data_IF_412712375269
#
_entry.id   IF_412712375269
#
_cell.length_a   1.000
_cell.length_b   1.000
_cell.length_c   1.000
_cell.angle_alpha   90.00
_cell.angle_beta   90.00
_cell.angle_gamma   90.00
#
_symmetry.space_group_name_H-M   'P 1'
#
loop_
_entity.id
_entity.type
_entity.pdbx_description
1 polymer ?
#
# COMPACT_ATOMS: atom_id res chain seq x y z
N UNK A 1 -6.30 -15.87 -18.20
CA UNK A 1 -4.48 -15.17 -18.42
C UNK A 1 -4.83 -14.37 -16.73
N UNK A 2 -4.04 -14.70 -15.93
CA UNK A 2 -4.11 -14.36 -14.62
C UNK A 2 -4.01 -12.73 -14.36
N UNK A 3 -4.51 -11.64 -14.53
CA UNK A 3 -4.65 -10.06 -14.20
C UNK A 3 -3.47 -10.43 -13.33
N UNK A 4 -2.27 -9.02 -13.59
CA UNK A 4 -1.29 -8.73 -12.78
C UNK A 4 -2.02 -8.13 -12.04
N UNK A 5 -2.11 -8.66 -10.34
CA UNK A 5 -2.56 -8.33 -9.01
C UNK A 5 -2.05 -7.14 -8.55
N UNK A 6 -2.07 -5.96 -9.03
CA UNK A 6 -1.68 -4.62 -9.00
C UNK A 6 -2.32 -4.38 -8.31
N UNK A 7 -1.52 -3.43 -7.05
CA UNK A 7 -2.20 -2.26 -6.23
C UNK A 7 -1.47 -0.86 -5.90
N UNK A 8 -2.41 -0.16 -6.13
CA UNK A 8 -2.09 1.18 -5.52
C UNK A 8 -1.99 1.49 -4.32
N UNK A 9 -0.95 2.08 -3.72
CA UNK A 9 -0.78 2.48 -2.25
C UNK A 9 -0.79 3.87 -2.28
N UNK A 10 -1.74 3.97 -0.86
CA UNK A 10 -1.76 5.78 -0.12
C UNK A 10 -1.41 5.13 1.04
N UNK A 11 -0.45 6.59 1.30
CA UNK A 11 -0.59 6.55 3.18
C UNK A 11 -1.54 7.75 3.36
N UNK A 12 -2.16 7.56 4.78
CA UNK A 12 -2.82 8.72 5.45
C UNK A 12 -1.68 9.94 6.09
N UNK A 13 -1.98 10.41 5.37
CA UNK A 13 -1.49 12.53 5.59
C UNK A 13 -1.43 12.77 6.83
N UNK A 14 -2.48 11.94 7.90
CA UNK A 14 -2.65 12.15 9.53
C UNK A 14 -1.97 11.81 10.15
N UNK A 15 -0.93 10.67 10.05
CA UNK A 15 -0.32 9.81 10.74
C UNK A 15 0.75 9.19 9.79
N UNK A 16 0.94 8.85 8.91
CA UNK A 16 1.86 8.30 7.67
C UNK A 16 1.89 7.08 8.51
N UNK A 17 1.67 5.92 9.17
CA UNK A 17 1.56 4.88 9.44
C UNK A 17 0.94 4.36 9.19
N UNK A 18 -0.62 4.40 8.68
CA UNK A 18 -1.78 3.41 8.22
C UNK A 18 -1.34 3.55 6.34
N UNK A 19 -1.34 2.59 6.20
CA UNK A 19 -1.44 2.31 4.47
C UNK A 19 -3.03 1.68 3.91
N UNK A 20 -3.14 2.82 2.68
CA UNK A 20 -4.33 1.81 2.28
C UNK A 20 -3.69 0.95 0.83
N UNK A 21 -3.93 0.20 0.48
CA UNK A 21 -3.84 -0.68 -1.09
C UNK A 21 -5.26 -0.94 -1.94
N UNK A 22 -5.96 -0.16 -2.80
CA UNK A 22 -6.50 -0.27 -3.89
C UNK A 22 -6.49 -0.96 -5.07
N UNK A 23 -7.01 -2.10 -5.95
CA UNK A 23 -6.63 -3.00 -7.02
C UNK A 23 -6.49 -1.75 -7.93
N UNK A 24 -5.73 -2.43 -8.95
CA UNK A 24 -5.66 -1.14 -10.19
C UNK A 24 -7.08 -1.28 -10.83
N UNK A 25 -7.77 -2.62 -11.17
CA UNK A 25 -8.27 -3.42 -11.79
C UNK A 25 -9.51 -2.27 -11.70
N UNK A 26 -10.04 -1.47 -10.34
CA UNK A 26 -11.35 -1.60 -9.89
C UNK A 26 -11.07 -0.33 -9.41
N UNK A 27 -12.38 0.74 -9.42
CA UNK A 27 -12.86 1.92 -9.70
C UNK A 27 -11.86 2.23 -7.88
N UNK A 28 -10.74 3.32 -7.89
CA UNK A 28 -10.92 3.97 -6.69
C UNK A 28 -11.95 3.56 -5.31
N UNK A 29 -12.10 4.08 -4.37
CA UNK A 29 -13.52 4.23 -3.72
C UNK A 29 -13.46 5.69 -3.15
N UNK A 30 -14.31 6.73 -3.21
CA UNK A 30 -14.89 7.60 -2.67
C UNK A 30 -14.08 8.47 -1.36
N UNK A 31 -13.58 7.30 -0.70
CA UNK A 31 -13.05 7.59 0.61
C UNK A 31 -11.39 8.20 0.95
N UNK A 32 -11.01 7.52 -0.66
CA UNK A 32 -9.44 8.03 -0.98
C UNK A 32 -9.48 9.57 -1.57
N UNK A 33 -9.80 10.38 -1.06
CA UNK A 33 -10.32 11.61 -1.71
C UNK A 33 -8.99 12.67 -2.12
N UNK A 34 -7.64 11.81 -2.09
CA UNK A 34 -6.26 13.03 -1.91
C UNK A 34 -6.16 13.70 -1.11
N UNK A 35 -7.04 13.81 -0.36
CA UNK A 35 -6.66 15.37 1.30
C UNK A 35 -6.14 14.10 2.43
N UNK A 36 -6.83 13.07 2.45
CA UNK A 36 -6.75 12.12 3.97
C UNK A 36 -5.72 11.12 3.07
N UNK A 37 -5.88 10.54 2.12
CA UNK A 37 -5.15 9.61 1.53
C UNK A 37 -4.07 9.66 0.24
N UNK A 38 -2.98 10.01 0.90
CA UNK A 38 -1.37 10.52 -0.27
C UNK A 38 -1.48 9.33 -1.12
N UNK A 39 -1.19 9.50 -2.79
CA UNK A 39 -0.46 7.98 -3.15
C UNK A 39 0.87 7.87 -2.89
N UNK A 40 1.07 6.84 -3.09
CA UNK A 40 2.82 6.51 -2.35
C UNK A 40 3.32 5.72 -3.52
N UNK A 41 2.46 5.23 -4.43
CA UNK A 41 3.37 3.94 -5.39
C UNK A 41 2.01 3.20 -5.44
N UNK A 42 2.69 2.42 -6.40
CA UNK A 42 2.04 0.97 -6.40
C UNK A 42 3.19 -0.41 -6.54
N UNK A 43 2.28 -1.42 -5.87
CA UNK A 43 2.59 -2.57 -5.94
C UNK A 43 2.50 -3.98 -6.89
N UNK A 44 3.10 -4.66 -7.27
CA UNK A 44 2.89 -5.94 -8.24
C UNK A 44 2.87 -7.54 -7.02
N UNK A 45 2.10 -7.69 -6.67
CA UNK A 45 2.09 -8.89 -5.34
C UNK A 45 2.32 -10.12 -6.19
N UNK A 46 2.77 -9.87 -7.29
CA UNK A 46 3.97 -11.41 -8.01
C UNK A 46 5.13 -11.21 -8.15
N UNK A 47 5.31 -9.24 -7.84
CA UNK A 47 7.01 -9.44 -7.76
C UNK A 47 7.67 -9.00 -6.45
N UNK A 48 6.42 -8.48 -5.92
CA UNK A 48 6.75 -7.21 -4.61
C UNK A 48 5.99 -7.57 -3.64
N UNK A 49 6.28 -8.03 -2.50
CA UNK A 49 5.60 -8.82 -1.05
C UNK A 49 6.35 -7.46 -0.12
N UNK A 50 5.41 -6.35 -0.14
CA UNK A 50 5.88 -5.38 1.27
C UNK A 50 5.29 -5.82 2.54
N UNK A 51 6.33 -6.13 3.58
CA UNK A 51 6.48 -6.27 5.04
C UNK A 51 5.21 -5.57 5.20
N UNK A 52 4.27 -6.65 5.93
CA UNK A 52 2.85 -6.15 6.49
C UNK A 52 1.89 -5.99 5.19
N UNK A 53 1.69 -6.55 4.29
CA UNK A 53 1.03 -6.73 3.08
C UNK A 53 0.73 -7.95 2.91
N UNK A 54 -0.57 -8.33 3.18
CA UNK A 54 -0.84 -9.75 3.31
C UNK A 54 -1.70 -9.78 2.15
N UNK A 55 -1.90 -10.56 0.69
CA UNK A 55 -2.00 -10.75 -0.14
C UNK A 55 -3.67 -11.53 -0.57
N UNK A 56 -3.79 -12.32 0.44
CA UNK A 56 -4.75 -12.92 0.56
C UNK A 56 -5.72 -11.99 1.57
N UNK A 57 -5.80 -11.59 2.82
CA UNK A 57 -6.15 -10.24 2.87
C UNK A 57 -6.33 -9.69 2.38
N UNK A 58 -5.85 -8.81 1.59
CA UNK A 58 -6.06 -8.26 0.56
C UNK A 58 -7.29 -8.36 -0.86
N UNK A 59 -6.79 -9.57 -1.18
CA UNK A 59 -7.77 -10.09 -1.96
C UNK A 59 -9.18 -10.04 -1.15
N UNK A 60 -9.37 -10.52 0.06
CA UNK A 60 -10.62 -10.73 0.68
C UNK A 60 -11.37 -9.53 0.91
N UNK A 61 -10.58 -8.50 1.26
CA UNK A 61 -10.63 -7.07 1.56
C UNK A 61 -11.98 -6.51 0.16
N UNK A 62 -10.42 -6.40 -0.95
CA UNK A 62 -11.58 -6.47 -2.18
C UNK A 62 -12.72 -7.00 -2.82
N UNK A 63 -12.74 -7.72 -2.49
CA UNK A 63 -14.28 -8.37 -2.03
C UNK A 63 -15.24 -7.86 -1.29
N UNK A 64 -14.76 -7.63 -0.50
CA UNK A 64 -16.08 -6.83 0.50
C UNK A 64 -16.09 -5.37 0.60
N UNK A 65 -14.76 -4.40 0.54
CA UNK A 65 -14.89 -3.50 1.05
C UNK A 65 -14.00 -2.55 -0.53
N UNK A 66 -13.74 -3.26 -1.57
CA UNK A 66 -12.84 -2.64 -2.52
C UNK A 66 -11.60 -1.69 -1.62
N UNK A 67 -11.40 -2.17 -0.46
CA UNK A 67 -10.13 -1.34 0.00
C UNK A 67 -9.31 -1.73 0.89
N UNK A 68 -7.80 -2.24 1.26
CA UNK A 68 -7.35 -2.72 2.36
C UNK A 68 -6.48 -2.26 2.90
N UNK A 69 -6.71 -2.00 4.24
CA UNK A 69 -6.00 -1.37 5.10
C UNK A 69 -5.17 -1.55 5.93
N UNK A 70 -3.22 -1.77 6.07
CA UNK A 70 -2.43 -2.25 6.88
C UNK A 70 -1.70 -1.25 7.71
N UNK A 71 -0.91 -1.29 8.34
CA UNK A 71 0.09 -0.84 9.34
C UNK A 71 1.61 -1.18 8.68
N UNK A 72 2.70 -0.75 8.06
CA UNK A 72 3.83 -0.92 8.25
C UNK A 72 4.57 -1.75 9.70
N UNK A 73 4.29 -3.08 9.62
CA UNK A 73 4.73 -3.89 10.82
C UNK A 73 6.48 -2.75 10.65
N UNK A 74 6.89 -2.05 11.34
CA UNK A 74 8.21 -1.12 11.44
C UNK A 74 9.08 -2.74 11.84
N UNK A 75 9.59 -2.99 11.27
CA UNK A 75 11.08 -3.69 10.86
C UNK A 75 11.91 -2.70 10.45
N UNK A 76 12.48 -2.23 11.39
CA UNK A 76 13.44 -1.22 11.24
C UNK A 76 14.69 -1.85 10.58
N UNK A 77 14.37 -1.41 8.75
CA UNK A 77 15.83 -0.96 7.57
C UNK A 77 15.91 -0.16 8.67
N UNK A 78 17.15 0.08 9.45
CA UNK A 78 18.37 1.32 9.70
C UNK A 78 18.86 0.49 8.32
N UNK A 79 18.82 1.36 6.79
CA UNK A 79 19.20 0.96 5.64
C UNK A 79 20.08 2.33 5.72
N UNK A 80 21.06 2.49 6.27
CA UNK A 80 22.15 4.02 5.60
C UNK A 80 21.63 5.08 5.78
N UNK A 81 21.94 6.04 7.03
CA UNK A 81 21.98 7.14 6.66
C UNK A 81 23.95 7.40 6.68
N UNK A 82 23.62 7.39 4.78
CA UNK A 82 25.21 7.84 4.79
C UNK A 82 25.30 9.02 4.61
N UNK A 83 25.84 9.76 5.24
CA UNK A 83 26.16 11.19 6.10
C UNK A 83 27.05 11.34 4.76
N UNK A 84 27.12 12.45 3.30
CA UNK A 84 28.22 12.28 2.61
C UNK A 84 28.55 14.15 3.06
N UNK A 85 28.85 14.42 4.30
CA UNK A 85 29.49 15.36 4.57
C UNK A 85 30.98 15.21 4.32
N UNK A 86 31.87 15.92 3.02
CA UNK A 86 33.18 15.88 2.66
C UNK A 86 32.98 17.25 1.59
#
# INVERSE_FOLDING_TARGET
MCARKTFYIFISASDGEQFCAVRQDQPIPSLIDGVRWMYVGCIDTTRDRPYGFDVDAAHAAMRHRGVYFYRRELMFRRANFLLEAA
#
